data_IF_736232681482
#
_entry.id   IF_736232681482
#
_cell.length_a   1.000
_cell.length_b   1.000
_cell.length_c   1.000
_cell.angle_alpha   90.00
_cell.angle_beta   90.00
_cell.angle_gamma   90.00
#
_symmetry.space_group_name_H-M   'P 1'
#
loop_
_entity.id
_entity.type
_entity.pdbx_description
1 polymer ?
#
# COMPACT_ATOMS: atom_id res chain seq x y z
N UNK A 1 -5.16 41.17 -25.14
CA UNK A 1 -3.95 40.59 -25.31
C UNK A 1 -2.83 40.84 -24.26
N UNK A 2 -2.86 39.57 -23.42
CA UNK A 2 -2.13 40.46 -21.97
C UNK A 2 -0.87 39.19 -21.63
N UNK A 3 0.31 40.30 -21.88
CA UNK A 3 1.78 39.72 -21.86
C UNK A 3 2.29 39.66 -20.34
N UNK A 4 2.98 38.15 -20.25
CA UNK A 4 3.97 37.86 -19.45
C UNK A 4 4.68 36.85 -19.32
N UNK A 5 5.61 36.78 -19.75
CA UNK A 5 7.13 36.01 -19.07
C UNK A 5 7.11 34.58 -18.38
N UNK A 6 7.05 33.67 -19.36
CA UNK A 6 7.35 32.42 -18.88
C UNK A 6 8.92 32.64 -18.58
N UNK A 7 9.70 33.52 -17.10
CA UNK A 7 11.20 33.01 -16.69
C UNK A 7 11.00 31.95 -16.01
N UNK A 8 12.01 31.11 -16.67
CA UNK A 8 12.90 30.21 -15.92
C UNK A 8 12.96 29.21 -14.32
N UNK A 9 12.16 28.16 -14.33
CA UNK A 9 12.63 27.44 -13.78
C UNK A 9 12.88 25.94 -14.33
N UNK A 10 14.00 25.77 -15.53
CA UNK A 10 14.11 24.26 -15.37
C UNK A 10 13.70 23.14 -14.67
N UNK A 11 13.26 22.44 -14.91
CA UNK A 11 12.70 21.61 -13.86
C UNK A 11 13.27 20.43 -14.84
N UNK A 12 14.44 19.67 -13.99
CA UNK A 12 15.40 18.47 -14.55
C UNK A 12 14.65 17.81 -15.25
N UNK A 13 15.09 17.57 -16.61
CA UNK A 13 14.34 16.26 -17.54
C UNK A 13 14.49 15.35 -17.06
N UNK A 14 13.38 14.75 -16.35
CA UNK A 14 13.54 13.31 -15.71
C UNK A 14 14.46 12.84 -14.56
N UNK A 15 14.37 12.79 -13.63
CA UNK A 15 14.98 12.03 -12.79
C UNK A 15 14.91 10.27 -13.12
N UNK A 16 15.86 9.70 -13.09
CA UNK A 16 16.58 8.71 -13.98
C UNK A 16 15.88 7.86 -12.63
N UNK A 17 14.56 7.43 -12.09
CA UNK A 17 14.23 6.54 -11.19
C UNK A 17 15.15 5.16 -11.46
N UNK A 18 15.81 5.17 -10.58
CA UNK A 18 16.83 4.01 -10.58
C UNK A 18 16.21 2.66 -10.89
N UNK A 19 16.01 2.28 -12.02
CA UNK A 19 15.29 0.93 -12.61
C UNK A 19 15.86 -0.65 -11.76
N UNK A 20 16.94 0.04 -10.14
CA UNK A 20 16.86 -1.27 -9.68
C UNK A 20 16.13 -1.81 -8.38
N UNK A 21 15.14 -0.83 -8.45
CA UNK A 21 13.95 -0.92 -7.17
C UNK A 21 13.02 -1.34 -7.74
N UNK A 22 12.12 -1.06 -8.94
CA UNK A 22 11.11 -1.49 -9.86
C UNK A 22 10.86 -3.12 -9.71
N UNK A 23 11.85 -4.03 -9.11
CA UNK A 23 11.55 -5.81 -9.41
C UNK A 23 11.11 -6.13 -8.06
N UNK A 24 11.12 -5.29 -6.90
CA UNK A 24 10.66 -6.00 -5.71
C UNK A 24 8.94 -6.41 -6.08
N UNK A 25 8.21 -7.05 -6.70
CA UNK A 25 7.33 -7.76 -6.55
C UNK A 25 6.90 -7.68 -5.45
N UNK A 26 5.93 -7.20 -4.57
CA UNK A 26 5.79 -7.08 -3.58
C UNK A 26 4.76 -8.22 -3.02
N UNK A 27 5.49 -9.18 -2.57
CA UNK A 27 5.16 -10.56 -2.15
C UNK A 27 4.34 -10.61 -1.31
N UNK A 28 4.46 -9.59 -0.48
CA UNK A 28 3.31 -9.55 0.92
C UNK A 28 3.11 -8.01 1.38
N UNK A 29 2.24 -7.53 1.09
CA UNK A 29 2.23 -6.49 2.29
C UNK A 29 2.20 -6.66 3.49
N UNK A 30 2.37 -5.59 4.27
CA UNK A 30 2.72 -4.82 5.22
C UNK A 30 1.62 -4.33 6.21
N UNK A 31 1.06 -4.67 7.07
CA UNK A 31 0.56 -3.38 7.68
C UNK A 31 0.86 -3.39 9.25
N UNK A 32 1.44 -2.03 9.72
CA UNK A 32 1.77 -1.97 11.05
C UNK A 32 0.48 -0.83 11.78
N UNK A 33 -0.04 -1.49 12.53
CA UNK A 33 -0.83 -0.57 13.25
C UNK A 33 0.15 0.61 14.50
N UNK A 34 -0.67 1.51 15.14
CA UNK A 34 -0.12 2.15 16.23
C UNK A 34 0.11 1.92 17.57
N UNK A 35 -0.71 0.28 17.64
CA UNK A 35 -0.80 -0.32 18.80
C UNK A 35 0.68 -1.33 18.44
N UNK A 36 1.09 -1.47 17.50
CA UNK A 36 2.75 -2.56 17.61
C UNK A 36 2.00 -3.26 16.93
N UNK A 37 0.92 -3.68 16.41
CA UNK A 37 0.82 -5.09 16.05
C UNK A 37 1.18 -4.98 14.39
N UNK A 38 1.62 -5.98 14.04
CA UNK A 38 2.16 -5.82 12.43
C UNK A 38 1.60 -7.11 11.39
N UNK A 39 0.78 -6.91 10.86
CA UNK A 39 0.33 -8.35 10.24
C UNK A 39 0.73 -8.36 8.50
N UNK A 40 1.38 -9.49 8.29
CA UNK A 40 2.08 -9.61 6.87
C UNK A 40 1.25 -10.27 6.38
N UNK A 41 0.57 -9.93 5.01
CA UNK A 41 0.15 -10.88 4.11
C UNK A 41 0.47 -11.23 2.63
N UNK A 42 0.42 -12.47 1.97
CA UNK A 42 0.84 -12.34 0.38
C UNK A 42 0.02 -11.33 -0.43
N UNK A 43 0.12 -10.99 -1.13
CA UNK A 43 -0.73 -9.80 -2.02
C UNK A 43 -1.22 -10.52 -2.90
N UNK A 44 -1.00 -11.78 -3.04
CA UNK A 44 -2.33 -12.52 -3.91
C UNK A 44 -3.39 -12.83 -3.77
N UNK A 45 -3.50 -12.60 -2.35
CA UNK A 45 -4.88 -12.97 -1.21
C UNK A 45 -5.53 -11.31 -0.66
N UNK A 46 -5.26 -10.37 -1.24
CA UNK A 46 -5.93 -9.42 -1.13
C UNK A 46 -6.76 -8.75 -2.24
N UNK A 47 -6.30 -9.40 -3.73
CA UNK A 47 -7.51 -9.65 -4.84
C UNK A 47 -8.34 -10.79 -4.73
N UNK A 48 -8.63 -11.69 -4.02
CA UNK A 48 -9.07 -12.42 -4.04
C UNK A 48 -10.39 -12.33 -2.64
N UNK A 49 -11.79 -12.32 -3.20
CA UNK A 49 -12.90 -11.96 -2.29
C UNK A 49 -13.47 -13.39 -1.30
N UNK A 50 -12.97 -12.60 -0.36
CA UNK A 50 -12.93 -14.07 0.67
C UNK A 50 -12.07 -14.51 1.74
N UNK A 51 -10.88 -13.80 1.40
CA UNK A 51 -9.86 -14.63 2.27
C UNK A 51 -9.61 -13.29 2.94
N UNK A 52 -9.06 -11.56 2.40
CA UNK A 52 -8.84 -10.82 3.49
C UNK A 52 -9.93 -9.34 2.95
N UNK A 53 -10.79 -8.95 4.08
CA UNK A 53 -11.42 -7.74 4.10
C UNK A 53 -10.92 -6.67 4.91
N UNK A 54 -10.81 -5.51 4.28
CA UNK A 54 -10.55 -4.07 5.19
C UNK A 54 -12.63 -3.53 5.47
N UNK A 55 -12.88 -3.14 6.70
CA UNK A 55 -13.63 -1.89 7.11
C UNK A 55 -13.92 -0.60 7.34
N UNK A 56 -14.19 0.32 7.66
CA UNK A 56 -13.79 1.27 7.78
C UNK A 56 -14.79 1.54 8.61
N UNK A 57 -15.55 1.60 9.36
CA UNK A 57 -16.87 1.84 10.38
C UNK A 57 -17.00 3.32 10.63
N UNK A 58 -18.05 3.72 10.86
CA UNK A 58 -18.33 5.13 10.82
C UNK A 58 -17.80 5.71 12.02
N UNK A 59 -17.24 4.99 12.92
CA UNK A 59 -16.68 5.46 14.27
C UNK A 59 -15.04 5.88 14.05
N UNK A 60 -14.79 5.72 13.17
CA UNK A 60 -13.23 5.27 12.67
C UNK A 60 -12.42 4.36 13.27
N UNK A 61 -13.16 3.18 13.52
CA UNK A 61 -12.34 1.76 13.39
C UNK A 61 -12.13 1.56 12.04
N UNK A 62 -10.99 0.62 12.58
CA UNK A 62 -10.48 0.08 11.08
C UNK A 62 -11.30 -1.95 11.22
N UNK A 63 -11.55 -2.35 10.98
CA UNK A 63 -12.20 -3.70 10.83
C UNK A 63 -11.29 -4.25 9.85
N UNK A 64 -10.20 -5.72 10.11
CA UNK A 64 -9.55 -6.55 9.27
C UNK A 64 -10.30 -7.97 9.65
N UNK A 65 -11.05 -8.35 8.26
CA UNK A 65 -11.51 -9.68 8.82
C UNK A 65 -10.41 -10.60 8.15
N UNK A 66 -10.02 -11.83 8.61
CA UNK A 66 -9.37 -12.92 7.95
C UNK A 66 -9.83 -14.04 7.78
N UNK A 67 -10.60 -14.10 6.32
CA UNK A 67 -11.38 -15.28 6.01
C UNK A 67 -10.85 -16.72 5.53
N UNK A 68 -11.78 -17.72 5.59
CA UNK A 68 -11.13 -18.95 4.99
C UNK A 68 -9.58 -19.25 5.75
N UNK A 69 -9.96 -19.21 6.42
CA UNK A 69 -8.43 -20.14 7.91
C UNK A 69 -9.19 -21.47 8.71
N UNK A 70 -7.92 -22.42 8.16
CA UNK A 70 -8.78 -23.68 8.56
C UNK A 70 -7.74 -23.73 10.23
N UNK A 71 -6.29 -23.04 10.54
CA UNK A 71 -5.38 -23.03 11.45
C UNK A 71 -4.68 -21.94 11.55
N UNK A 72 -4.60 -21.72 12.94
CA UNK A 72 -3.75 -20.33 13.60
C UNK A 72 -2.99 -20.91 14.37
N UNK A 73 -2.04 -20.56 14.46
CA UNK A 73 -0.21 -21.05 14.95
C UNK A 73 0.47 -19.98 15.90
N UNK A 74 0.65 -19.37 16.72
CA UNK A 74 1.56 -18.65 17.10
C UNK A 74 3.05 -19.47 17.07
N UNK A 75 3.61 -18.59 16.48
CA UNK A 75 5.30 -18.58 16.48
C UNK A 75 5.96 -17.95 17.13
#
# INVERSE_FOLDING_TARGET
KYEAQVASRELPEEVPVKRGVANRIAKNHKIRTDTGIEISFPSNLTDRPGYLEFSHESDGRITISIKNVAHIENR
#
